data_IF_248451356895
#
_entry.id   IF_248451356895
#
_cell.length_a   1.000
_cell.length_b   1.000
_cell.length_c   1.000
_cell.angle_alpha   90.00
_cell.angle_beta   90.00
_cell.angle_gamma   90.00
#
_symmetry.space_group_name_H-M   'P 1'
#
loop_
_entity.id
_entity.type
_entity.pdbx_description
1 polymer ?
#
# COMPACT_ATOMS: atom_id res chain seq x y z
N UNK A 1 7.43 -1.10 17.84
CA UNK A 1 7.61 -0.39 17.97
C UNK A 1 8.80 -0.16 16.95
N UNK A 2 9.62 -1.39 16.07
CA UNK A 2 10.31 -1.55 15.25
C UNK A 2 9.96 -1.02 14.10
N UNK A 3 9.11 -1.28 13.14
CA UNK A 3 8.34 -0.55 11.72
C UNK A 3 8.32 1.34 11.68
N UNK A 4 7.98 1.68 12.96
CA UNK A 4 8.51 3.06 13.00
C UNK A 4 9.56 3.94 13.01
N UNK A 5 10.53 3.11 13.98
CA UNK A 5 12.12 3.61 13.61
C UNK A 5 12.39 3.21 12.42
N UNK A 6 12.10 2.77 11.90
CA UNK A 6 12.70 1.72 10.53
C UNK A 6 12.43 2.85 9.07
N UNK A 7 10.63 3.29 9.70
CA UNK A 7 10.36 4.07 8.65
C UNK A 7 10.87 5.72 9.11
N UNK A 8 11.02 6.13 9.80
CA UNK A 8 11.98 7.39 9.97
C UNK A 8 13.09 7.64 9.32
N UNK A 9 14.16 6.28 10.06
CA UNK A 9 15.57 6.29 9.56
C UNK A 9 15.59 6.17 7.99
N UNK A 10 14.79 5.54 7.22
CA UNK A 10 14.70 5.51 6.18
C UNK A 10 14.44 7.14 5.12
N UNK A 11 13.60 7.61 6.05
CA UNK A 11 12.81 9.04 5.57
C UNK A 11 14.11 9.91 5.44
N UNK A 12 14.40 9.34 6.35
CA UNK A 12 15.88 10.65 6.98
C UNK A 12 17.21 10.72 6.01
N UNK A 13 17.04 9.05 5.77
CA UNK A 13 18.69 8.66 4.66
C UNK A 13 18.16 8.40 2.81
N UNK A 14 17.03 8.83 2.88
CA UNK A 14 16.88 8.72 1.07
C UNK A 14 16.75 10.05 0.29
N UNK A 15 17.86 10.30 -0.87
CA UNK A 15 17.45 10.92 -1.40
C UNK A 15 16.61 11.18 -2.56
N UNK A 16 16.06 9.95 -2.82
CA UNK A 16 14.86 9.86 -3.91
C UNK A 16 13.76 10.55 -3.32
N UNK A 17 12.82 11.10 -4.65
CA UNK A 17 11.30 11.41 -4.36
C UNK A 17 10.32 10.37 -4.02
N UNK A 18 10.74 9.21 -3.83
CA UNK A 18 9.69 8.43 -3.96
C UNK A 18 9.45 8.53 -2.28
N UNK A 19 7.86 8.49 -2.01
CA UNK A 19 7.23 8.36 -0.91
C UNK A 19 7.75 6.85 -0.13
N UNK A 20 8.12 7.31 1.39
CA UNK A 20 8.88 6.14 2.21
C UNK A 20 7.51 6.02 3.37
N UNK A 21 6.83 5.10 3.47
CA UNK A 21 5.19 5.19 4.30
C UNK A 21 5.16 4.11 5.13
N UNK A 22 5.03 4.03 6.48
CA UNK A 22 4.14 2.92 7.37
C UNK A 22 2.72 3.33 7.14
N UNK A 23 2.20 1.70 6.83
CA UNK A 23 0.32 1.58 7.12
C UNK A 23 0.16 1.30 8.51
N UNK A 24 0.12 1.77 9.51
CA UNK A 24 -0.56 1.57 11.02
C UNK A 24 -1.98 1.54 10.88
N UNK A 25 -2.70 0.03 11.24
CA UNK A 25 -3.87 -0.63 11.42
C UNK A 25 -4.15 -0.50 12.71
N UNK A 26 -5.36 0.14 13.09
CA UNK A 26 -5.49 0.34 14.46
C UNK A 26 -6.35 -0.99 15.22
N UNK A 27 -6.35 -1.62 16.37
CA UNK A 27 -7.65 -2.47 17.05
C UNK A 27 -7.06 -4.00 16.62
N UNK A 28 -5.73 -4.29 15.74
CA UNK A 28 -5.36 -5.31 15.25
C UNK A 28 -3.94 -5.94 16.20
N UNK A 29 -4.08 -7.18 16.26
CA UNK A 29 -2.40 -7.94 16.86
C UNK A 29 -2.32 -8.67 15.48
N UNK A 30 -0.95 -9.72 15.73
CA UNK A 30 -0.21 -10.12 15.31
C UNK A 30 -1.38 -11.62 14.46
N UNK A 31 -2.16 -12.01 14.71
CA UNK A 31 -3.20 -13.18 14.72
C UNK A 31 -4.01 -12.35 13.39
N UNK A 32 -5.03 -13.41 13.15
CA UNK A 32 -5.69 -13.47 11.64
C UNK A 32 -6.22 -12.01 11.88
N UNK A 33 -6.68 -11.90 10.39
CA UNK A 33 -7.56 -10.43 10.44
C UNK A 33 -9.07 -11.19 9.86
N UNK A 34 -9.90 -10.14 9.98
CA UNK A 34 -11.00 -9.98 9.15
C UNK A 34 -10.74 -10.27 7.55
N UNK A 35 -11.99 -10.77 7.05
CA UNK A 35 -12.07 -10.98 5.49
C UNK A 35 -12.15 -9.76 4.81
N UNK A 36 -13.02 -8.26 5.55
CA UNK A 36 -12.53 -7.23 5.04
C UNK A 36 -11.35 -6.48 5.20
N UNK A 37 -10.43 -6.68 6.20
CA UNK A 37 -9.58 -5.95 6.67
C UNK A 37 -8.45 -6.50 6.35
N UNK A 38 -8.14 -7.95 5.63
CA UNK A 38 -7.72 -8.60 4.25
C UNK A 38 -7.43 -7.53 3.40
N UNK A 39 -8.89 -7.47 2.89
CA UNK A 39 -9.40 -7.14 1.44
C UNK A 39 -8.88 -5.91 1.56
N UNK A 40 -9.12 -4.76 2.55
CA UNK A 40 -8.57 -3.49 2.99
C UNK A 40 -6.92 -3.46 2.78
N UNK A 41 -6.48 -4.03 3.44
CA UNK A 41 -5.03 -4.31 3.79
C UNK A 41 -4.27 -4.69 1.71
N UNK A 42 -4.99 -5.68 1.20
CA UNK A 42 -4.68 -6.06 -0.17
C UNK A 42 -4.85 -4.73 -1.36
N UNK A 43 -5.85 -3.88 -1.06
CA UNK A 43 -6.05 -2.77 -1.67
C UNK A 43 -5.18 -1.82 -1.59
N UNK A 44 -4.92 -1.17 -0.37
CA UNK A 44 -4.11 -0.38 -0.13
C UNK A 44 -2.57 -0.57 -0.54
N UNK A 45 -1.85 -1.87 -0.26
CA UNK A 45 -0.83 -2.51 -0.93
C UNK A 45 -1.06 -2.29 -2.67
N UNK A 46 -2.13 -2.76 -3.36
CA UNK A 46 -1.88 -2.95 -4.86
C UNK A 46 -2.34 -1.56 -5.53
N UNK A 47 -2.70 -0.59 -4.30
CA UNK A 47 -3.00 0.66 -4.50
C UNK A 47 -1.77 1.02 -4.87
N UNK A 48 -0.77 0.85 -3.73
CA UNK A 48 0.64 1.76 -3.82
C UNK A 48 1.29 1.76 -4.75
N UNK A 49 1.46 0.29 -5.01
CA UNK A 49 2.28 -0.86 -6.41
C UNK A 49 1.97 0.12 -7.48
N UNK A 50 0.49 -0.40 -7.67
CA UNK A 50 0.36 0.47 -8.72
C UNK A 50 0.72 2.12 -9.21
N UNK A 51 0.74 3.12 -7.79
CA UNK A 51 1.12 4.28 -8.39
C UNK A 51 2.93 4.40 -8.46
N UNK A 52 2.63 3.96 -7.66
CA UNK A 52 4.75 3.84 -7.85
C UNK A 52 5.50 2.92 -9.56
N UNK A 53 4.32 2.04 -9.74
CA UNK A 53 5.09 1.65 -11.48
C UNK A 53 4.43 2.31 -12.60
N UNK A 54 3.73 3.01 -12.42
CA UNK A 54 2.62 3.42 -13.18
C UNK A 54 1.29 2.13 -13.81
N UNK A 55 1.21 1.18 -13.24
CA UNK A 55 0.16 0.24 -13.48
C UNK A 55 -0.81 0.99 -13.64
N UNK A 56 -2.02 1.10 -14.83
CA UNK A 56 -3.25 1.33 -14.37
C UNK A 56 -4.12 0.21 -15.16
N UNK A 57 -5.45 -0.07 -13.30
CA UNK A 57 -6.53 -0.61 -13.70
C UNK A 57 -6.85 -0.90 -15.41
N UNK A 58 -7.60 -1.84 -15.85
CA UNK A 58 -8.18 -1.67 -16.97
C UNK A 58 -9.45 -1.26 -16.48
N UNK A 59 -10.04 -0.16 -17.64
CA UNK A 59 -11.36 0.29 -17.49
C UNK A 59 -12.17 -0.71 -17.31
N UNK A 60 -13.36 -1.12 -16.55
CA UNK A 60 -13.77 -2.26 -16.58
C UNK A 60 -14.92 -1.79 -17.85
N UNK A 61 -15.42 -0.23 -18.24
CA UNK A 61 -16.18 0.11 -18.75
C UNK A 61 -15.69 0.53 -20.13
N UNK A 62 -14.34 0.32 -20.67
CA UNK A 62 -14.17 -0.20 -22.00
C UNK A 62 -14.10 -1.35 -22.33
N UNK A 63 -15.71 -0.97 -22.89
CA UNK A 63 -16.41 -2.48 -23.62
C UNK A 63 -15.22 -2.51 -24.98
N UNK A 64 -14.30 -4.08 -24.92
CA UNK A 64 -13.72 -3.60 -26.50
C UNK A 64 -14.84 -3.58 -27.27
N UNK A 65 -14.24 -2.29 -28.06
CA UNK A 65 -15.24 -1.66 -29.14
C UNK A 65 -15.48 -3.04 -30.25
N UNK A 66 -17.16 -3.15 -30.70
CA UNK A 66 -16.96 -3.82 -31.89
C UNK A 66 -16.64 -4.57 -32.86
#
# INVERSE_FOLDING_TARGET
MHARKMCAALQWATAADAPILIRNEANVGHGARSVSRSVELSADVLAFMASATGLRPEDPDATDGE
#
